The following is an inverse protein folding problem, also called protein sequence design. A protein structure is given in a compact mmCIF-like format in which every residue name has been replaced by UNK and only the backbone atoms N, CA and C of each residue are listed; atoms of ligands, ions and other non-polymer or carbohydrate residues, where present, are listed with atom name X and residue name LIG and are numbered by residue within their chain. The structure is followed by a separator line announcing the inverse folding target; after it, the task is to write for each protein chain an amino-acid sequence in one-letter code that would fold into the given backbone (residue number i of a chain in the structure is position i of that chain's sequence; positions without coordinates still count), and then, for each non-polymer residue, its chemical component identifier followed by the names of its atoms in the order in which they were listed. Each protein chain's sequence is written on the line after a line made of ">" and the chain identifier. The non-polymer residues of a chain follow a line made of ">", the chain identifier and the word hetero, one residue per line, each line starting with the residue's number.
data_IF_413582375362
#
_entry.id   IF_413582375362
#
_cell.length_a   1.000
_cell.length_b   1.000
_cell.length_c   1.000
_cell.angle_alpha   90.00
_cell.angle_beta   90.00
_cell.angle_gamma   90.00
#
_symmetry.space_group_name_H-M   'P 1'
#
loop_
_entity.id
_entity.type
_entity.pdbx_description
1 polymer ?
#
# COMPACT_ATOMS: atom_id res chain seq x y z
N UNK A 1 -11.01 3.49 18.62
CA UNK A 1 -10.72 1.87 18.13
C UNK A 1 -11.79 1.42 17.51
N UNK A 2 -12.81 1.65 18.30
CA UNK A 2 -14.07 1.07 17.50
C UNK A 2 -14.40 1.37 15.88
N UNK A 3 -14.01 2.41 15.64
CA UNK A 3 -14.17 3.01 14.14
C UNK A 3 -13.95 2.17 13.22
N UNK A 4 -12.37 1.37 12.53
CA UNK A 4 -11.65 0.35 12.39
C UNK A 4 -12.22 -0.25 12.07
N UNK A 5 -13.20 -1.54 13.16
CA UNK A 5 -14.13 -2.89 12.93
C UNK A 5 -15.22 -2.44 12.07
N UNK A 6 -15.52 -1.18 11.97
CA UNK A 6 -17.13 -1.31 11.73
C UNK A 6 -16.93 -0.84 10.05
N UNK A 7 -15.74 -0.55 9.84
CA UNK A 7 -15.41 -0.13 8.39
C UNK A 7 -15.03 -1.36 7.69
N UNK A 8 -14.91 -2.41 7.90
CA UNK A 8 -15.17 -3.80 7.48
C UNK A 8 -16.49 -4.12 7.32
N UNK A 9 -17.58 -3.81 7.94
CA UNK A 9 -19.12 -4.13 7.81
C UNK A 9 -19.57 -3.48 6.45
N UNK A 10 -19.32 -2.10 6.31
CA UNK A 10 -19.77 -0.81 5.62
C UNK A 10 -19.30 -1.09 3.99
N UNK A 11 -19.78 -1.71 3.33
CA UNK A 11 -19.69 -1.47 1.86
C UNK A 11 -19.96 -0.44 1.47
N UNK A 12 -19.00 0.30 0.25
CA UNK A 12 -19.29 1.21 -0.18
C UNK A 12 -20.04 1.21 -1.30
N UNK A 13 -21.09 1.74 -2.18
CA UNK A 13 -21.45 1.61 -3.49
C UNK A 13 -20.88 1.78 -4.44
N UNK A 14 -20.34 1.33 -5.46
CA UNK A 14 -19.56 2.06 -6.74
C UNK A 14 -19.81 1.42 -7.95
N UNK A 15 -20.65 2.33 -8.50
CA UNK A 15 -21.11 1.95 -9.97
C UNK A 15 -19.85 2.41 -11.15
N UNK A 16 -19.34 0.96 -11.38
CA UNK A 16 -18.05 0.68 -12.54
C UNK A 16 -18.66 0.81 -13.96
N UNK A 17 -18.47 0.82 -15.13
CA UNK A 17 -18.56 0.11 -16.35
C UNK A 17 -18.17 -0.70 -17.06
N UNK A 18 -18.15 -1.73 -17.58
CA UNK A 18 -17.40 -2.74 -17.66
C UNK A 18 -17.92 -3.16 -19.39
N UNK A 19 -16.81 -3.65 -20.23
CA UNK A 19 -17.09 -3.30 -21.79
C UNK A 19 -17.96 -4.98 -21.73
N UNK A 20 -18.68 -5.31 -22.79
CA UNK A 20 -18.48 -6.82 -23.01
C UNK A 20 -18.23 -8.06 -22.83
N UNK A 21 -16.60 -7.84 -23.29
CA UNK A 21 -15.92 -9.18 -23.06
C UNK A 21 -15.49 -8.81 -21.38
N UNK A 22 -15.11 -8.07 -20.99
CA UNK A 22 -14.77 -8.40 -19.39
C UNK A 22 -15.60 -8.42 -18.67
N UNK A 23 -17.13 -8.44 -18.88
CA UNK A 23 -18.23 -9.16 -17.98
C UNK A 23 -18.22 -10.44 -18.24
N UNK A 24 -18.14 -11.00 -19.23
CA UNK A 24 -18.43 -12.21 -19.64
C UNK A 24 -17.04 -13.48 -19.31
N UNK A 25 -15.80 -12.71 -19.49
CA UNK A 25 -14.86 -13.35 -18.99
C UNK A 25 -14.45 -13.53 -17.15
N UNK A 26 -15.25 -12.75 -16.49
CA UNK A 26 -15.20 -12.62 -15.44
C UNK A 26 -16.67 -13.58 -15.13
N UNK A 27 -17.79 -13.46 -15.67
CA UNK A 27 -18.97 -14.44 -15.44
C UNK A 27 -18.28 -15.95 -15.36
N UNK A 28 -17.35 -16.43 -16.70
CA UNK A 28 -16.76 -17.35 -16.55
C UNK A 28 -16.18 -17.88 -15.91
N UNK A 29 -15.19 -16.84 -15.35
CA UNK A 29 -14.34 -17.18 -14.32
C UNK A 29 -14.88 -17.72 -12.70
N UNK A 30 -15.77 -16.39 -13.02
CA UNK A 30 -16.65 -16.88 -11.58
C UNK A 30 -17.60 -18.19 -11.56
N UNK A 31 -17.87 -18.48 -12.35
CA UNK A 31 -18.80 -19.72 -12.69
C UNK A 31 -17.44 -21.16 -12.14
N UNK A 32 -16.42 -20.87 -13.18
CA UNK A 32 -15.17 -22.15 -12.64
C UNK A 32 -14.49 -22.57 -11.51
N UNK A 33 -15.09 -21.26 -10.51
CA UNK A 33 -14.22 -20.77 -9.04
C UNK A 33 -15.60 -21.02 -8.06
N UNK A 34 -17.06 -21.14 -8.36
CA UNK A 34 -18.01 -21.00 -7.75
C UNK A 34 -18.03 -20.19 -6.63
N UNK A 35 -17.96 -18.96 -7.54
CA UNK A 35 -17.98 -17.76 -6.73
C UNK A 35 -18.88 -16.79 -7.86
N UNK A 36 -19.35 -15.47 -6.75
CA UNK A 36 -20.05 -14.33 -7.39
C UNK A 36 -19.26 -13.97 -8.10
N UNK A 37 -19.51 -13.07 -8.99
CA UNK A 37 -18.88 -12.26 -10.14
C UNK A 37 -18.29 -11.01 -9.17
N UNK A 38 -19.24 -10.83 -8.60
CA UNK A 38 -18.73 -9.62 -7.16
C UNK A 38 -17.50 -9.89 -5.80
N UNK A 39 -18.00 -11.35 -6.02
CA UNK A 39 -16.73 -11.82 -4.95
C UNK A 39 -15.10 -11.89 -5.54
N UNK A 40 -15.44 -12.34 -6.77
CA UNK A 40 -14.02 -12.17 -7.26
C UNK A 40 -13.63 -10.94 -7.95
N UNK A 41 -14.55 -9.80 -7.94
CA UNK A 41 -13.96 -8.51 -8.65
C UNK A 41 -13.77 -7.88 -7.21
N UNK A 42 -14.05 -8.07 -5.89
CA UNK A 42 -13.65 -7.54 -4.48
C UNK A 42 -12.41 -8.45 -4.39
N UNK A 43 -11.96 -9.56 -4.98
CA UNK A 43 -10.34 -10.34 -4.45
C UNK A 43 -9.90 -9.71 -4.91
N UNK A 44 -9.62 -9.44 -6.70
CA UNK A 44 -9.08 -9.12 -7.85
C UNK A 44 -8.60 -7.48 -7.21
N UNK A 45 -9.49 -6.67 -6.94
CA UNK A 45 -9.14 -5.36 -6.64
C UNK A 45 -8.21 -5.49 -5.26
N UNK A 46 -8.41 -6.25 -4.10
CA UNK A 46 -7.60 -6.36 -2.89
C UNK A 46 -6.29 -7.14 -3.24
N UNK A 47 -6.04 -8.04 -4.18
CA UNK A 47 -5.19 -7.82 -4.68
C UNK A 47 -3.92 -7.55 -5.26
N UNK A 48 -4.91 -6.29 -6.06
CA UNK A 48 -3.93 -5.43 -6.65
C UNK A 48 -3.63 -4.12 -5.45
N UNK A 49 -4.34 -3.47 -4.96
CA UNK A 49 -4.02 -2.79 -3.86
C UNK A 49 -3.20 -3.42 -2.45
N UNK A 50 -2.67 -4.89 -2.01
CA UNK A 50 -2.05 -5.57 -1.85
C UNK A 50 -0.46 -5.27 -2.23
N UNK A 51 -0.49 -5.76 -3.52
CA UNK A 51 0.51 -5.67 -4.53
C UNK A 51 0.97 -4.45 -4.33
N UNK A 52 0.41 -3.78 -4.85
CA UNK A 52 0.66 -1.92 -4.64
C UNK A 52 1.47 -1.50 -3.82
N UNK A 53 0.93 -1.38 -2.67
CA UNK A 53 1.53 -1.34 -1.21
C UNK A 53 2.84 -2.10 -1.45
N UNK A 54 2.81 -3.52 -1.65
CA UNK A 54 4.07 -4.20 -1.51
C UNK A 54 5.48 -3.76 -2.22
N UNK A 55 5.08 -3.15 -3.13
CA UNK A 55 6.00 -2.73 -4.02
C UNK A 55 6.66 -1.00 -3.78
N UNK A 56 5.53 -0.12 -3.49
CA UNK A 56 5.98 0.83 -2.65
C UNK A 56 7.09 0.83 -1.26
N UNK A 57 6.58 -0.37 0.03
CA UNK A 57 7.55 -0.67 0.40
C UNK A 57 8.84 -0.77 0.36
N UNK A 58 8.70 -1.96 -1.03
CA UNK A 58 9.48 -2.49 -1.22
C UNK A 58 10.85 -1.60 -1.68
N UNK A 59 10.32 -0.44 -2.83
CA UNK A 59 10.67 0.76 -3.33
C UNK A 59 11.58 1.56 -1.83
N UNK A 60 10.27 2.08 -1.00
CA UNK A 60 11.00 2.27 -0.03
C UNK A 60 12.43 2.16 0.94
N UNK A 61 12.28 1.11 0.82
CA UNK A 61 13.19 0.32 1.58
C UNK A 61 14.34 0.50 0.43
N UNK A 62 14.69 -0.03 -0.60
CA UNK A 62 16.01 0.41 -1.59
C UNK A 62 16.15 1.94 -1.13
N UNK A 63 15.47 2.74 -1.76
CA UNK A 63 16.28 4.15 -1.10
C UNK A 63 16.34 4.58 -0.25
N UNK A 64 15.90 3.95 0.64
CA UNK A 64 16.61 3.78 2.26
C UNK A 64 18.30 3.27 2.36
N UNK A 65 18.60 2.14 1.80
CA UNK A 65 19.51 1.29 1.73
C UNK A 65 20.39 2.27 0.91
N UNK A 66 20.01 2.65 -0.45
CA UNK A 66 21.09 3.41 -1.22
C UNK A 66 20.97 5.00 -0.56
N UNK A 67 20.54 5.71 0.08
CA UNK A 67 21.07 6.57 1.38
C UNK A 67 21.91 6.47 2.31
N UNK A 68 21.88 4.99 2.53
CA UNK A 68 22.90 4.91 3.69
C UNK A 68 24.43 5.16 3.96
N UNK A 69 24.85 5.58 4.28
CA UNK A 69 26.11 5.80 3.89
C UNK A 69 26.92 6.68 2.92
N UNK A 70 25.70 7.14 2.23
CA UNK A 70 26.36 8.22 1.26
C UNK A 70 26.71 9.60 1.26
N UNK A 71 26.46 10.14 2.92
CA UNK A 71 26.96 11.29 3.44
C UNK A 71 27.45 10.99 5.18
N UNK A 72 28.42 11.78 5.22
CA UNK A 72 29.20 11.81 6.19
C UNK A 72 29.18 12.91 7.07
N UNK A 73 28.96 12.67 8.19
CA UNK A 73 28.73 14.48 8.94
C UNK A 73 30.18 14.97 9.42
N UNK A 74 31.10 13.82 9.47
CA UNK A 74 32.84 13.59 10.28
C UNK A 74 32.16 14.07 12.37
N UNK A 75 31.16 13.54 12.18
CA UNK A 75 30.57 13.40 14.16
C UNK A 75 30.22 12.00 14.45
N UNK A 76 30.85 11.69 15.40
CA UNK A 76 31.18 10.43 15.70
C UNK A 76 29.42 9.71 17.15
N UNK A 77 28.92 11.16 17.78
CA UNK A 77 27.72 10.80 18.24
C UNK A 77 26.69 11.78 17.68
N UNK A 78 26.71 12.19 16.62
CA UNK A 78 25.73 12.81 15.61
C UNK A 78 24.04 11.66 15.88
N UNK A 79 24.09 10.66 15.90
CA UNK A 79 22.93 9.47 15.67
C UNK A 79 22.59 9.87 17.29
N UNK A 80 22.66 9.86 18.40
CA UNK A 80 22.86 10.38 19.82
C UNK A 80 22.51 11.51 20.38
N UNK A 81 23.12 12.32 19.61
CA UNK A 81 23.27 13.94 19.50
C UNK A 81 22.21 14.57 19.21
N UNK A 82 21.40 14.20 17.78
CA UNK A 82 20.42 14.64 16.94
C UNK A 82 20.20 15.66 17.29
N UNK A 83 19.12 16.12 18.29
CA UNK A 83 18.51 17.03 18.80
C UNK A 83 19.52 18.30 19.38
N UNK A 84 20.20 18.34 19.36
CA UNK A 84 21.31 19.10 19.97
C UNK A 84 21.54 19.83 18.44
N UNK A 85 22.32 18.60 18.15
CA UNK A 85 23.05 19.74 16.45
C UNK A 85 21.79 19.97 15.91
N UNK A 86 20.64 19.53 15.66
CA UNK A 86 18.91 20.19 15.21
C UNK A 86 19.03 21.66 15.99
N UNK A 87 19.01 21.77 17.09
CA UNK A 87 18.92 23.34 17.57
C UNK A 87 19.62 24.15 17.32
N UNK A 88 21.12 23.79 17.30
CA UNK A 88 22.34 24.69 17.12
C UNK A 88 22.20 25.28 15.48
N UNK A 89 21.67 24.48 14.42
CA UNK A 89 21.54 24.40 13.18
C UNK A 89 20.62 25.96 12.89
N UNK A 90 19.32 25.87 13.79
CA UNK A 90 18.63 26.61 13.19
C UNK A 90 18.29 27.92 14.37
N UNK A 91 19.29 28.31 15.42
CA UNK A 91 19.57 29.01 16.17
C UNK A 91 19.96 30.69 14.81
#
# INVERSE_FOLDING_TARGET
>A
MIKFFLWGLIMIRTQIQLTEEQAERLKKMAAKRHLSVANLIRQAVNTLIKSNTAIEDAERRKRAIAASGRFRSGLTDLSTAHDKYLSEAYK
#
